data_IF_131824812973
#
_entry.id   IF_131824812973
#
_cell.length_a   1.000
_cell.length_b   1.000
_cell.length_c   1.000
_cell.angle_alpha   90.00
_cell.angle_beta   90.00
_cell.angle_gamma   90.00
#
_symmetry.space_group_name_H-M   'P 1'
#
loop_
_entity.id
_entity.type
_entity.pdbx_description
1 polymer ?
#
# COMPACT_ATOMS: atom_id res chain seq x y z
N UNK A 1 -15.65 18.17 1.54
CA UNK A 1 -14.56 18.17 0.12
C UNK A 1 -13.80 16.99 0.02
N UNK A 2 -13.58 16.05 -0.90
CA UNK A 2 -12.68 15.29 -0.83
C UNK A 2 -11.72 15.58 -2.28
N UNK A 3 -10.80 15.72 -1.90
CA UNK A 3 -10.06 15.23 -3.48
C UNK A 3 -9.21 13.98 -3.62
N UNK A 4 -9.46 13.32 -4.80
CA UNK A 4 -9.37 12.24 -5.77
C UNK A 4 -7.39 12.10 -5.60
N UNK A 5 -6.74 11.27 -5.60
CA UNK A 5 -5.82 10.65 -6.32
C UNK A 5 -5.60 10.65 -7.62
N UNK A 6 -4.70 11.93 -8.05
CA UNK A 6 -4.55 11.85 -9.34
C UNK A 6 -5.78 12.99 -10.40
N UNK A 7 -6.69 13.66 -8.82
CA UNK A 7 -7.43 14.54 -9.77
C UNK A 7 -6.41 15.68 -10.23
N UNK A 8 -6.72 16.65 -11.03
CA UNK A 8 -5.87 17.66 -12.07
C UNK A 8 -6.49 19.23 -10.94
N UNK A 9 -5.86 20.27 -11.74
CA UNK A 9 -6.55 21.79 -10.77
C UNK A 9 -7.62 21.79 -11.28
N UNK A 10 -8.01 21.58 -12.50
CA UNK A 10 -9.42 21.98 -12.78
C UNK A 10 -10.60 21.65 -12.81
N UNK A 11 -10.69 20.22 -12.68
CA UNK A 11 -11.05 19.05 -12.11
C UNK A 11 -11.77 19.55 -10.59
N UNK A 12 -10.72 19.55 -9.62
CA UNK A 12 -11.05 19.85 -8.58
C UNK A 12 -11.76 21.55 -8.08
N UNK A 13 -11.51 22.30 -8.98
CA UNK A 13 -11.76 23.89 -9.00
C UNK A 13 -13.38 23.95 -9.61
N UNK A 14 -14.11 23.07 -10.46
CA UNK A 14 -15.36 22.98 -10.77
C UNK A 14 -15.50 22.17 -9.84
N UNK A 15 -15.70 20.87 -9.15
CA UNK A 15 -15.82 20.56 -8.31
C UNK A 15 -16.57 21.17 -6.86
N UNK A 16 -15.43 22.16 -6.57
CA UNK A 16 -15.50 23.38 -5.59
C UNK A 16 -16.66 24.46 -5.64
N UNK A 17 -16.72 24.69 -7.05
CA UNK A 17 -17.83 25.32 -7.67
C UNK A 17 -19.46 24.88 -7.31
N UNK A 18 -19.45 23.48 -7.91
CA UNK A 18 -20.67 22.45 -7.86
C UNK A 18 -20.84 22.38 -6.16
N UNK A 19 -20.09 22.27 -5.30
CA UNK A 19 -19.96 22.23 -3.65
C UNK A 19 -20.52 23.38 -3.28
N UNK A 20 -20.23 24.69 -4.03
CA UNK A 20 -20.74 25.96 -3.78
C UNK A 20 -19.66 26.45 -2.19
N UNK A 21 -18.51 25.66 -2.70
CA UNK A 21 -17.68 26.58 -1.61
C UNK A 21 -16.57 27.87 -1.99
N UNK A 22 -16.13 27.47 -3.50
CA UNK A 22 -15.73 28.68 -4.20
C UNK A 22 -16.77 29.31 -5.10
N UNK A 23 -16.89 30.45 -5.33
CA UNK A 23 -17.49 30.85 -6.93
C UNK A 23 -16.73 30.91 -8.37
N UNK A 24 -15.63 30.54 -8.24
CA UNK A 24 -15.48 30.86 -9.97
C UNK A 24 -14.10 29.65 -9.84
N UNK A 25 -14.12 28.67 -10.60
CA UNK A 25 -13.31 27.82 -10.77
C UNK A 25 -11.63 28.84 -11.60
N UNK A 26 -12.31 28.97 -12.23
CA UNK A 26 -11.01 30.02 -13.35
C UNK A 26 -10.21 31.40 -11.77
N UNK A 27 -10.55 31.27 -10.34
CA UNK A 27 -10.25 32.49 -9.94
C UNK A 27 -9.32 31.43 -8.87
N UNK A 28 -10.13 29.89 -8.62
CA UNK A 28 -9.22 29.23 -7.51
C UNK A 28 -8.18 28.59 -8.18
N UNK A 29 -8.50 28.31 -9.57
CA UNK A 29 -7.07 27.75 -10.29
C UNK A 29 -5.88 29.13 -10.48
N UNK A 30 -6.08 30.40 -10.57
CA UNK A 30 -5.36 31.87 -10.82
C UNK A 30 -5.07 31.32 -9.59
N UNK A 31 -5.41 30.96 -8.21
CA UNK A 31 -4.88 31.22 -6.57
C UNK A 31 -3.80 30.79 -6.42
N UNK A 32 -4.14 28.99 -6.84
CA UNK A 32 -3.73 28.00 -6.63
C UNK A 32 -1.95 28.01 -7.81
N UNK A 33 -2.25 28.56 -8.83
CA UNK A 33 -0.73 29.04 -9.58
C UNK A 33 0.02 30.33 -8.95
N UNK A 34 -0.77 31.27 -8.64
CA UNK A 34 -0.38 32.49 -7.82
C UNK A 34 0.67 32.24 -6.75
N UNK A 35 -0.06 31.24 -6.09
CA UNK A 35 0.44 30.71 -4.60
C UNK A 35 1.42 29.67 -4.73
N UNK A 36 1.72 29.15 -6.37
CA UNK A 36 2.79 27.84 -6.48
C UNK A 36 2.13 26.20 -5.65
N UNK A 37 1.33 26.44 -5.35
CA UNK A 37 0.62 25.11 -4.21
C UNK A 37 0.31 23.91 -5.01
N UNK A 38 0.86 23.18 -4.05
CA UNK A 38 0.78 21.79 -4.69
C UNK A 38 -0.44 20.81 -3.45
N UNK A 39 -1.69 21.07 -4.57
CA UNK A 39 -3.15 20.15 -3.93
C UNK A 39 -2.63 19.10 -3.32
N UNK A 40 -3.31 18.66 -2.21
CA UNK A 40 -3.15 17.16 -1.49
C UNK A 40 -4.10 16.36 -1.65
N UNK A 41 -4.35 15.10 -2.11
CA UNK A 41 -5.71 14.27 -1.75
C UNK A 41 -5.84 14.24 -0.50
N UNK A 42 -7.15 14.19 -0.26
CA UNK A 42 -7.46 13.99 1.11
C UNK A 42 -8.80 14.18 1.31
N UNK A 43 -9.68 14.25 1.85
CA UNK A 43 -10.69 14.92 2.70
C UNK A 43 -11.05 16.37 3.63
N UNK A 44 -11.37 16.89 3.15
CA UNK A 44 -11.44 18.39 3.93
C UNK A 44 -12.48 18.90 4.50
N UNK A 45 -12.66 19.75 5.66
CA UNK A 45 -13.85 20.32 6.32
C UNK A 45 -13.72 21.68 5.71
N UNK A 46 -14.54 21.97 4.76
CA UNK A 46 -15.05 22.89 4.38
C UNK A 46 -16.16 23.42 4.53
N UNK A 47 -16.25 24.94 4.28
CA UNK A 47 -17.78 25.51 4.63
C UNK A 47 -18.15 26.42 3.00
N UNK A 48 -19.61 26.46 2.80
CA UNK A 48 -19.96 27.26 1.65
C UNK A 48 -19.29 28.44 1.83
N UNK A 49 -19.19 29.21 0.55
CA UNK A 49 -18.40 30.26 0.37
C UNK A 49 -17.68 30.72 0.84
N UNK A 50 -16.50 30.18 1.29
CA UNK A 50 -14.95 30.71 1.54
C UNK A 50 -14.75 31.26 0.80
N UNK A 51 -13.27 31.91 1.15
CA UNK A 51 -12.18 33.01 0.65
C UNK A 51 -11.67 32.08 -0.54
N UNK A 52 -11.28 31.69 -1.56
CA UNK A 52 -10.15 31.07 -2.22
C UNK A 52 -9.28 31.34 -1.89
N UNK A 53 -8.46 31.94 -1.27
CA UNK A 53 -7.09 31.87 -0.47
C UNK A 53 -7.32 31.03 1.09
N UNK A 54 -7.90 31.12 1.44
CA UNK A 54 -8.30 30.11 2.38
C UNK A 54 -8.46 28.62 2.00
N UNK A 55 -9.34 28.39 0.93
CA UNK A 55 -9.54 26.99 0.50
C UNK A 55 -7.91 26.75 -0.11
N UNK A 56 -7.52 27.12 -0.87
CA UNK A 56 -5.84 27.25 -1.13
C UNK A 56 -5.24 27.08 -0.48
N UNK A 57 -5.03 27.46 0.77
CA UNK A 57 -4.21 27.18 1.86
C UNK A 57 -4.47 26.18 2.92
N UNK A 58 -5.63 25.68 2.79
CA UNK A 58 -6.49 24.36 3.72
C UNK A 58 -6.08 23.12 2.62
N UNK A 59 -6.22 23.16 1.39
CA UNK A 59 -6.53 22.18 0.36
C UNK A 59 -4.53 21.88 0.41
N UNK A 60 -3.71 22.62 0.38
CA UNK A 60 -2.15 22.72 0.15
C UNK A 60 -1.29 22.30 1.41
N UNK A 61 -2.38 22.05 2.45
CA UNK A 61 -1.90 21.76 3.55
C UNK A 61 -1.77 19.97 4.09
N UNK A 62 -0.58 19.35 4.01
CA UNK A 62 -1.09 17.85 3.87
C UNK A 62 -1.25 17.26 5.41
N UNK A 63 -1.44 18.03 6.59
CA UNK A 63 -1.69 18.28 7.83
C UNK A 63 -3.24 18.38 7.85
N UNK A 64 -3.92 19.14 6.75
CA UNK A 64 -5.46 19.36 6.95
C UNK A 64 -6.06 18.36 5.96
N UNK A 65 -5.51 17.52 5.10
CA UNK A 65 -6.23 16.21 4.40
C UNK A 65 -6.11 15.07 5.44
N UNK A 66 -7.28 14.98 5.59
CA UNK A 66 -7.56 13.49 6.48
C UNK A 66 -8.66 12.77 6.17
N UNK A 67 -8.41 10.76 6.05
CA UNK A 67 -9.32 10.10 6.06
C UNK A 67 -8.97 9.76 4.36
N UNK A 68 -7.56 10.12 4.39
CA UNK A 68 -6.65 8.86 3.67
C UNK A 68 -5.64 8.32 4.00
N UNK A 69 -5.49 7.08 3.60
CA UNK A 69 -4.31 6.21 4.11
C UNK A 69 -3.29 5.83 2.77
N UNK A 70 -2.33 5.69 2.90
CA UNK A 70 -1.52 5.54 1.50
C UNK A 70 -0.77 4.28 2.04
N UNK A 71 -1.00 3.29 0.92
CA UNK A 71 0.11 2.20 0.91
C UNK A 71 1.07 2.43 -0.27
N UNK A 72 2.02 2.49 0.31
CA UNK A 72 3.48 2.01 -0.72
C UNK A 72 3.89 0.45 -0.80
N UNK A 73 4.80 0.65 -1.92
CA UNK A 73 4.97 -0.66 -2.02
C UNK A 73 6.32 -1.24 -1.09
N UNK A 74 6.14 -2.15 -0.83
CA UNK A 74 7.39 -2.81 -0.34
C UNK A 74 7.04 -2.70 1.91
N UNK A 75 5.74 -2.28 1.39
CA UNK A 75 4.92 -1.65 3.37
C UNK A 75 5.11 -3.34 3.65
N UNK A 76 5.15 -3.43 4.91
CA UNK A 76 4.53 -4.48 5.50
C UNK A 76 2.97 -4.48 6.39
N UNK A 77 2.44 -5.23 6.20
CA UNK A 77 0.95 -5.00 6.77
C UNK A 77 1.01 -4.50 8.08
N UNK A 78 1.88 -4.97 8.42
CA UNK A 78 1.61 -3.80 10.48
C UNK A 78 2.08 -2.14 10.39
N UNK A 79 2.49 -1.80 9.45
CA UNK A 79 2.38 -0.29 9.36
C UNK A 79 1.46 0.03 8.19
N UNK A 80 1.24 -0.69 7.27
CA UNK A 80 -0.25 -0.38 6.70
C UNK A 80 -1.61 0.02 7.26
N UNK A 81 -1.71 -1.13 8.79
CA UNK A 81 -2.73 -1.31 9.59
C UNK A 81 -2.57 0.01 10.18
N UNK A 82 -1.37 0.25 10.84
CA UNK A 82 -0.97 1.10 12.12
C UNK A 82 -1.44 3.03 10.97
N UNK A 83 -1.04 2.80 9.79
CA UNK A 83 -1.32 4.38 9.22
C UNK A 83 -2.87 4.27 9.00
N UNK A 84 -3.37 3.17 8.18
CA UNK A 84 -5.08 3.34 8.13
C UNK A 84 -5.64 3.58 9.33
N UNK A 85 -5.42 2.66 10.61
CA UNK A 85 -5.92 3.12 11.61
C UNK A 85 -6.04 4.73 11.74
N UNK A 86 -4.84 5.07 12.13
CA UNK A 86 -4.93 6.49 12.41
C UNK A 86 -5.18 7.32 11.52
N UNK A 87 -5.34 7.21 9.94
CA UNK A 87 -6.42 7.95 9.35
C UNK A 87 -7.51 7.66 9.23
N UNK A 88 -7.81 7.05 9.55
CA UNK A 88 -9.44 6.51 9.83
C UNK A 88 -9.70 6.77 11.16
N UNK A 89 -8.87 7.62 12.30
CA UNK A 89 -9.53 7.36 13.59
C UNK A 89 -9.75 6.27 14.22
N UNK A 90 -9.25 5.12 13.99
CA UNK A 90 -9.73 3.81 14.31
C UNK A 90 -9.13 3.12 15.61
N UNK A 91 -9.07 2.33 16.16
CA UNK A 91 -7.88 1.71 17.26
C UNK A 91 -7.49 0.49 16.04
N UNK A 92 -5.96 0.60 16.07
CA UNK A 92 -5.54 -0.34 15.39
C UNK A 92 -5.62 -1.95 15.53
N UNK A 93 -6.12 -2.32 17.00
CA UNK A 93 -7.19 -3.56 17.20
C UNK A 93 -8.05 -3.84 16.58
N UNK A 94 -8.82 -3.20 15.94
CA UNK A 94 -9.79 -3.53 14.76
C UNK A 94 -9.13 -4.47 13.93
N UNK A 95 -8.04 -3.55 13.11
CA UNK A 95 -7.03 -4.08 12.10
C UNK A 95 -6.57 -5.59 12.43
N UNK A 96 -6.31 -5.73 13.67
CA UNK A 96 -5.14 -6.75 14.29
C UNK A 96 -6.45 -7.95 14.36
N UNK A 97 -7.42 -8.26 14.58
CA UNK A 97 -8.86 -8.61 14.91
C UNK A 97 -8.79 -9.88 13.70
N UNK A 98 -8.89 -8.39 12.53
CA UNK A 98 -9.49 -9.23 11.38
C UNK A 98 -8.63 -10.07 10.66
N UNK A 99 -7.19 -9.38 10.92
CA UNK A 99 -6.05 -10.26 10.24
C UNK A 99 -5.47 -11.26 10.91
N UNK A 100 -5.41 -11.36 12.48
CA UNK A 100 -5.93 -12.61 12.98
C UNK A 100 -6.48 -13.66 12.91
N UNK A 101 -7.89 -13.05 13.14
CA UNK A 101 -8.93 -14.36 12.39
C UNK A 101 -8.72 -14.66 10.78
N UNK A 102 -8.13 -14.68 10.22
CA UNK A 102 -7.98 -15.09 8.95
C UNK A 102 -8.52 -14.26 7.65
N UNK A 103 -8.58 -12.94 7.81
CA UNK A 103 -9.58 -12.05 7.07
C UNK A 103 -11.23 -11.88 6.62
N UNK A 104 -11.56 -13.13 7.58
CA UNK A 104 -13.10 -12.76 7.79
C UNK A 104 -13.96 -13.00 5.78
N UNK A 105 -13.48 -13.50 5.19
CA UNK A 105 -13.73 -13.30 4.09
C UNK A 105 -13.25 -11.98 3.08
N UNK A 106 -12.73 -11.67 3.62
CA UNK A 106 -12.26 -10.37 2.77
C UNK A 106 -10.76 -11.15 1.17
N UNK A 107 -9.90 -12.16 2.15
CA UNK A 107 -9.03 -12.58 1.12
C UNK A 107 -9.36 -13.18 0.52
N UNK A 108 -9.33 -13.65 -0.78
CA UNK A 108 -9.02 -14.89 -2.02
C UNK A 108 -8.41 -15.90 -0.97
N UNK A 109 -8.79 -17.45 -1.50
CA UNK A 109 -8.57 -18.41 -0.63
C UNK A 109 -7.24 -18.68 -0.65
N UNK A 110 -6.25 -18.17 -1.93
CA UNK A 110 -5.42 -18.39 -2.50
C UNK A 110 -4.02 -18.03 -1.04
N UNK A 111 -4.64 -17.21 -0.76
CA UNK A 111 -4.00 -16.01 0.05
C UNK A 111 -3.96 -16.63 1.78
N UNK A 112 -4.61 -17.97 1.98
CA UNK A 112 -4.31 -18.59 3.45
C UNK A 112 -4.80 -18.10 4.62
N UNK A 113 -5.20 -17.15 4.39
CA UNK A 113 -5.35 -16.29 5.29
C UNK A 113 -4.68 -15.23 6.36
N UNK A 114 -3.54 -15.17 5.13
CA UNK A 114 -2.15 -14.01 5.15
C UNK A 114 -2.60 -12.95 3.98
N UNK A 115 -2.50 -11.98 4.85
CA UNK A 115 -2.80 -10.21 4.09
C UNK A 115 -1.45 -10.06 3.52
N UNK A 116 -0.41 -10.74 3.46
CA UNK A 116 0.68 -9.96 3.29
C UNK A 116 0.82 -9.99 1.59
N UNK A 117 1.18 -9.24 0.99
CA UNK A 117 1.29 -9.18 -1.08
C UNK A 117 -0.05 -9.33 -1.07
N UNK A 118 -1.02 -8.65 -0.26
CA UNK A 118 -2.65 -8.82 -0.54
C UNK A 118 -3.39 -7.29 -0.63
N UNK A 119 -2.09 -6.41 0.21
CA UNK A 119 -2.71 -4.97 0.30
C UNK A 119 -2.07 -4.16 -0.90
N UNK A 120 -3.15 -3.67 -2.06
CA UNK A 120 -2.25 -2.93 -3.04
C UNK A 120 -1.86 -1.77 -2.71
N UNK A 121 -0.73 -1.08 -3.27
CA UNK A 121 -0.62 0.44 -2.92
C UNK A 121 -1.06 1.21 -4.02
N UNK A 122 -1.29 2.20 -2.84
CA UNK A 122 -2.19 3.32 -3.10
C UNK A 122 -2.65 4.64 -2.26
N UNK A 123 -3.64 5.23 -2.57
CA UNK A 123 -4.45 6.36 -1.79
C UNK A 123 -6.06 5.62 -1.60
N UNK A 124 -6.77 5.52 -0.74
CA UNK A 124 -7.41 4.75 0.03
C UNK A 124 -8.25 5.88 1.17
N UNK A 125 -9.55 6.25 0.28
CA UNK A 125 -10.31 7.00 1.17
C UNK A 125 -10.87 6.17 2.31
N UNK A 126 -10.81 6.42 3.78
CA UNK A 126 -10.94 5.42 4.73
C UNK A 126 -11.75 6.33 5.53
N UNK A 127 -12.17 7.50 5.63
CA UNK A 127 -13.47 8.41 6.23
C UNK A 127 -14.57 7.68 6.17
N UNK A 128 -14.86 7.56 7.55
CA UNK A 128 -15.66 6.87 8.10
C UNK A 128 -16.19 5.37 7.81
N UNK A 129 -14.92 4.97 7.34
CA UNK A 129 -15.24 3.82 6.86
C UNK A 129 -14.39 2.81 8.31
N UNK A 130 -15.23 1.36 8.11
CA UNK A 130 -14.65 0.54 9.30
C UNK A 130 -13.53 -0.38 8.62
N UNK A 131 -12.38 -0.97 9.88
CA UNK A 131 -11.39 -1.46 9.86
C UNK A 131 -11.62 -2.72 7.99
N UNK A 132 -12.56 -3.61 8.30
CA UNK A 132 -13.23 -4.40 7.43
C UNK A 132 -13.33 -3.69 5.91
N UNK A 133 -13.97 -2.68 6.06
CA UNK A 133 -14.34 -2.32 4.46
C UNK A 133 -12.92 -1.36 4.38
N UNK A 134 -12.05 -1.17 4.87
CA UNK A 134 -10.76 -0.67 4.56
C UNK A 134 -9.78 -1.36 3.36
N UNK A 135 -9.71 -2.53 4.58
CA UNK A 135 -9.02 -4.11 4.29
C UNK A 135 -9.29 -4.47 2.99
N UNK A 136 -10.89 -4.32 2.88
CA UNK A 136 -11.28 -5.44 1.73
C UNK A 136 -10.96 -4.24 0.29
N UNK A 137 -11.15 -3.14 0.58
CA UNK A 137 -10.85 -2.12 -0.48
C UNK A 137 -9.85 -2.39 -0.92
N UNK A 138 -8.63 -2.31 -0.44
CA UNK A 138 -7.23 -2.99 -0.38
C UNK A 138 -6.97 -4.16 -1.05
N UNK A 139 -7.57 -4.76 -0.41
CA UNK A 139 -7.26 -6.31 -1.34
C UNK A 139 -8.09 -6.80 -2.52
N UNK A 140 -9.26 -5.66 -2.69
CA UNK A 140 -10.02 -6.03 -4.17
C UNK A 140 -9.03 -5.43 -5.06
N UNK A 141 -8.43 -3.94 -4.77
CA UNK A 141 -7.47 -3.61 -5.44
C UNK A 141 -6.53 -4.32 -6.00
N UNK A 142 -5.86 -5.26 -5.16
CA UNK A 142 -4.86 -5.95 -5.39
C UNK A 142 -5.58 -6.93 -6.34
N UNK A 143 -6.40 -7.73 -6.13
CA UNK A 143 -7.24 -8.53 -6.91
C UNK A 143 -7.24 -8.14 -8.43
N UNK A 144 -7.98 -6.77 -8.45
CA UNK A 144 -8.12 -5.92 -10.11
C UNK A 144 -6.58 -6.15 -10.35
N UNK A 145 -5.64 -5.56 -10.01
CA UNK A 145 -4.47 -5.28 -10.46
C UNK A 145 -3.71 -6.54 -11.14
N UNK A 146 -4.34 -7.88 -10.19
CA UNK A 146 -3.75 -8.98 -10.68
C UNK A 146 -4.07 -9.32 -12.02
N UNK A 147 -5.57 -9.47 -12.00
CA UNK A 147 -6.82 -9.43 -13.34
C UNK A 147 -6.16 -8.76 -14.37
N UNK A 148 -5.77 -7.29 -14.46
CA UNK A 148 -5.70 -6.56 -15.03
C UNK A 148 -4.17 -6.88 -15.80
N UNK A 149 -3.46 -7.87 -15.47
CA UNK A 149 -2.25 -8.20 -15.55
C UNK A 149 -1.72 -9.70 -16.14
N UNK A 150 -3.24 -10.38 -16.22
CA UNK A 150 -3.49 -11.45 -16.52
C UNK A 150 -2.88 -12.83 -15.81
N UNK A 151 -2.65 -12.15 -14.62
CA UNK A 151 -2.36 -13.15 -13.08
C UNK A 151 -3.54 -13.46 -12.61
N UNK A 152 -3.54 -15.16 -12.81
CA UNK A 152 -4.77 -16.00 -11.89
C UNK A 152 -4.59 -15.41 -10.78
N UNK A 153 -5.73 -15.46 -9.85
CA UNK A 153 -5.95 -15.03 -8.39
C UNK A 153 -5.55 -16.26 -7.58
N UNK A 154 -5.23 -17.33 -8.31
CA UNK A 154 -5.14 -18.93 -7.54
C UNK A 154 -3.67 -19.38 -7.36
N UNK A 155 -2.60 -18.48 -7.83
CA UNK A 155 -0.91 -18.17 -7.90
C UNK A 155 -0.40 -17.46 -6.97
N UNK A 156 -0.80 -17.76 -5.54
CA UNK A 156 -0.07 -16.47 -4.88
C UNK A 156 1.40 -16.66 -4.94
N UNK A 157 2.13 -17.94 -5.62
CA UNK A 157 3.26 -17.66 -5.76
C UNK A 157 4.07 -17.09 -6.43
N UNK A 158 3.31 -16.68 -7.42
CA UNK A 158 3.66 -15.00 -8.41
C UNK A 158 3.84 -14.01 -7.39
N UNK A 159 2.62 -13.66 -6.37
CA UNK A 159 3.43 -12.43 -5.51
C UNK A 159 3.95 -12.84 -4.48
N UNK A 160 4.72 -13.70 -4.41
CA UNK A 160 5.69 -14.41 -3.50
C UNK A 160 7.03 -13.93 -4.19
N UNK A 161 7.23 -14.12 -5.58
CA UNK A 161 8.04 -14.50 -6.45
C UNK A 161 8.63 -12.66 -6.89
N UNK A 162 7.75 -12.48 -6.91
CA UNK A 162 7.34 -10.82 -7.37
C UNK A 162 8.17 -10.02 -5.81
N UNK A 163 7.42 -9.84 -4.96
CA UNK A 163 7.72 -9.45 -3.67
C UNK A 163 9.47 -9.76 -3.57
N UNK A 164 9.86 -10.98 -3.60
CA UNK A 164 11.40 -11.03 -3.22
C UNK A 164 11.98 -10.42 -3.90
N UNK A 165 11.77 -10.06 -5.74
CA UNK A 165 12.43 -9.51 -6.48
C UNK A 165 12.48 -8.69 -6.62
N UNK A 166 11.44 -7.76 -5.92
CA UNK A 166 11.28 -6.31 -5.58
C UNK A 166 12.08 -6.25 -4.27
N UNK A 167 12.31 -7.11 -3.14
CA UNK A 167 13.13 -6.21 -2.22
C UNK A 167 14.24 -6.65 -2.42
N UNK A 168 15.06 -7.66 -3.66
CA UNK A 168 16.47 -7.89 -3.64
C UNK A 168 16.88 -6.77 -4.60
N UNK A 169 16.05 -5.88 -5.70
CA UNK A 169 16.61 -4.80 -6.29
C UNK A 169 16.01 -3.74 -6.84
N UNK A 170 16.68 -2.81 -6.06
CA UNK A 170 16.11 -1.22 -6.49
C UNK A 170 15.59 -0.79 -7.98
N UNK A 171 16.30 -1.36 -9.01
CA UNK A 171 15.63 -1.64 -10.41
C UNK A 171 14.97 -2.41 -11.17
N UNK A 172 13.48 -2.07 -11.80
CA UNK A 172 12.55 -2.81 -12.09
C UNK A 172 13.29 -3.63 -13.37
N UNK A 173 13.90 -3.38 -14.17
CA UNK A 173 14.32 -3.68 -15.07
C UNK A 173 15.40 -5.17 -15.14
N UNK A 174 14.95 -4.89 -13.70
CA UNK A 174 16.37 -6.60 -13.09
C UNK A 174 15.09 -7.83 -12.89
N UNK A 175 13.91 -7.22 -12.26
CA UNK A 175 13.17 -7.86 -11.23
C UNK A 175 12.57 -9.43 -12.32
N UNK A 176 12.61 -9.38 -13.80
CA UNK A 176 12.68 -10.69 -14.50
C UNK A 176 13.50 -11.96 -14.34
N UNK A 177 14.81 -10.98 -14.20
CA UNK A 177 15.90 -11.69 -14.05
C UNK A 177 15.95 -12.51 -12.73
N UNK A 178 15.78 -11.54 -11.59
CA UNK A 178 15.99 -12.16 -10.34
C UNK A 178 14.94 -13.70 -9.96
N UNK A 179 13.43 -13.06 -10.72
CA UNK A 179 12.21 -14.07 -10.92
C UNK A 179 13.08 -15.55 -11.42
N UNK A 180 13.71 -15.10 -12.80
CA UNK A 180 14.10 -16.18 -13.45
C UNK A 180 15.09 -17.04 -12.50
N UNK A 181 16.07 -16.50 -12.03
CA UNK A 181 17.03 -17.11 -10.71
C UNK A 181 16.04 -17.90 -9.94
N UNK A 182 14.99 -17.25 -9.18
CA UNK A 182 14.32 -17.67 -8.10
C UNK A 182 13.85 -19.39 -8.77
N UNK A 183 13.00 -18.79 -10.28
CA UNK A 183 12.58 -19.91 -10.62
C UNK A 183 13.69 -21.48 -10.85
N UNK A 184 14.33 -21.22 -11.71
CA UNK A 184 15.42 -22.08 -11.54
C UNK A 184 16.15 -22.80 -10.52
N UNK A 185 16.12 -22.17 -9.29
CA UNK A 185 16.70 -22.76 -7.80
C UNK A 185 15.59 -23.61 -7.39
N UNK A 186 14.28 -23.22 -7.74
CA UNK A 186 12.98 -23.78 -6.96
C UNK A 186 12.92 -24.96 -8.50
N UNK A 187 13.20 -24.87 -9.53
CA UNK A 187 13.61 -26.17 -10.53
C UNK A 187 14.52 -27.64 -9.97
N UNK A 188 15.94 -26.84 -9.99
CA UNK A 188 16.91 -27.77 -9.07
C UNK A 188 16.76 -27.92 -7.83
N UNK A 189 15.98 -27.66 -7.10
CA UNK A 189 15.54 -28.17 -5.45
C UNK A 189 16.67 -27.15 -4.90
N UNK A 190 17.00 -26.18 -5.50
CA UNK A 190 18.25 -25.69 -4.20
C UNK A 190 17.73 -24.87 -3.55
N UNK A 191 18.22 -24.33 -2.07
CA UNK A 191 17.82 -23.05 -1.55
C UNK A 191 17.80 -21.64 -2.12
N UNK A 192 16.81 -20.66 -1.98
CA UNK A 192 16.83 -19.65 -2.97
C UNK A 192 17.95 -18.75 -2.15
N UNK A 193 18.53 -18.51 -0.88
CA UNK A 193 19.32 -18.04 -0.30
C UNK A 193 19.64 -15.96 -0.83
N UNK A 194 18.06 -15.71 -0.15
CA UNK A 194 17.75 -14.29 -0.30
C UNK A 194 17.98 -13.89 1.12
N UNK A 195 18.78 -13.07 1.08
CA UNK A 195 19.13 -12.18 2.50
C UNK A 195 17.93 -11.66 3.24
N UNK A 196 17.09 -10.64 1.91
CA UNK A 196 15.60 -9.94 1.97
C UNK A 196 14.93 -11.00 3.01
N UNK A 197 14.73 -12.33 2.31
CA UNK A 197 13.53 -12.86 3.28
C UNK A 197 14.42 -13.55 4.89
N UNK A 198 15.19 -13.21 4.64
CA UNK A 198 15.93 -13.81 5.93
C UNK A 198 15.62 -12.41 6.71
N UNK A 199 15.91 -11.29 6.12
CA UNK A 199 15.75 -10.20 7.33
C UNK A 199 14.32 -9.98 7.21
N UNK A 200 13.43 -9.88 6.40
CA UNK A 200 11.79 -10.32 6.66
C UNK A 200 11.41 -10.66 7.76
N UNK A 201 11.47 -11.97 7.59
CA UNK A 201 11.66 -12.68 8.76
C UNK A 201 11.79 -12.36 10.89
N UNK A 202 12.74 -11.79 10.23
CA UNK A 202 13.47 -10.74 11.58
C UNK A 202 12.66 -9.40 12.18
N UNK A 203 11.77 -8.80 11.17
CA UNK A 203 11.81 -7.62 10.99
C UNK A 203 12.85 -6.26 10.56
N UNK A 204 13.85 -6.75 10.48
CA UNK A 204 15.19 -5.85 10.57
C UNK A 204 15.59 -5.67 9.03
N UNK A 205 16.27 -4.85 8.47
CA UNK A 205 17.34 -4.48 7.44
C UNK A 205 18.15 -5.57 7.06
N UNK A 206 18.05 -6.13 5.63
CA UNK A 206 19.19 -7.02 5.44
C UNK A 206 20.76 -6.80 5.77
N UNK A 207 20.92 -5.32 5.95
CA UNK A 207 22.31 -5.21 6.08
C UNK A 207 22.89 -5.05 7.37
N UNK A 208 21.52 -5.54 8.24
CA UNK A 208 21.55 -5.81 9.35
C UNK A 208 22.07 -7.42 10.20
N UNK A 209 21.99 -7.80 9.41
CA UNK A 209 21.89 -9.77 9.49
C UNK A 209 23.47 -10.31 10.28
N UNK A 210 23.45 -10.77 10.73
CA UNK A 210 24.40 -11.21 11.26
C UNK A 210 24.77 -12.47 10.91
N UNK A 211 26.21 -13.15 11.10
CA UNK A 211 26.15 -14.92 10.72
C UNK A 211 25.27 -16.03 11.10
N UNK A 212 24.85 -15.70 12.97
CA UNK A 212 24.53 -16.56 13.61
C UNK A 212 22.92 -15.98 13.00
N UNK A 213 22.17 -15.12 12.58
CA UNK A 213 20.81 -14.95 12.07
C UNK A 213 20.74 -15.74 10.31
N UNK A 214 21.48 -15.68 9.44
CA UNK A 214 21.70 -16.61 8.58
C UNK A 214 21.97 -17.80 8.58
N UNK A 215 22.34 -18.65 9.78
CA UNK A 215 22.28 -19.67 9.60
C UNK A 215 21.17 -20.29 10.84
N UNK A 216 19.78 -19.02 11.23
CA UNK A 216 19.06 -19.57 11.98
C UNK A 216 18.00 -20.66 11.38
N UNK A 217 17.25 -21.84 11.76
CA UNK A 217 16.73 -22.63 10.69
C UNK A 217 15.11 -22.51 11.60
N UNK A 218 14.94 -21.69 12.57
CA UNK A 218 13.67 -21.50 13.56
C UNK A 218 13.31 -20.15 12.51
N UNK A 219 13.79 -19.23 11.94
CA UNK A 219 12.89 -18.02 10.52
C UNK A 219 12.70 -18.78 10.15
N UNK A 220 11.40 -18.89 9.63
CA UNK A 220 10.78 -20.00 8.25
C UNK A 220 10.62 -19.00 7.07
N UNK A 221 11.08 -17.86 7.06
CA UNK A 221 11.44 -17.30 6.19
C UNK A 221 13.08 -17.11 5.59
N UNK A 222 13.60 -17.86 6.21
CA UNK A 222 15.07 -18.36 5.63
C UNK A 222 15.59 -18.76 4.75
N UNK A 223 15.12 -18.45 3.34
CA UNK A 223 15.76 -18.92 2.51
C UNK A 223 16.98 -19.44 2.51
N UNK A 224 17.99 -19.02 3.05
CA UNK A 224 19.07 -20.23 2.95
C UNK A 224 19.42 -21.15 3.54
N UNK A 225 18.35 -21.96 4.23
CA UNK A 225 18.01 -22.71 4.72
C UNK A 225 16.75 -23.94 4.34
N UNK A 226 15.55 -23.05 4.42
CA UNK A 226 14.33 -23.85 3.89
C UNK A 226 14.86 -23.38 2.35
N UNK A 227 14.21 -24.55 1.64
CA UNK A 227 13.68 -24.92 0.35
C UNK A 227 12.28 -24.55 -0.06
N UNK A 228 12.47 -23.96 -1.15
CA UNK A 228 11.29 -23.18 -1.86
C UNK A 228 10.87 -21.73 -0.83
N UNK A 229 9.72 -21.27 -1.39
CA UNK A 229 9.45 -19.89 -1.55
C UNK A 229 9.16 -19.33 -0.06
N UNK A 230 9.01 -18.49 0.24
CA UNK A 230 9.14 -18.25 2.19
C UNK A 230 7.23 -18.56 1.90
N UNK A 231 6.84 -18.26 3.56
CA UNK A 231 5.52 -18.53 3.76
C UNK A 231 4.50 -17.96 2.97
N UNK A 232 4.81 -16.71 3.26
CA UNK A 232 4.34 -14.79 2.29
C UNK A 232 5.03 -14.85 1.39
N UNK A 233 4.39 -13.69 0.62
CA UNK A 233 4.78 -12.30 0.22
C UNK A 233 5.68 -11.56 1.14
N UNK A 234 7.14 -10.93 0.73
CA UNK A 234 8.15 -10.24 2.01
C UNK A 234 7.54 -8.92 1.78
#
# INVERSE_FOLDING_TARGET
FTIESGQGVDQIANNLVKARIVKSAGTFASAVSAADATLYPGSYQLRTHMKTADVVKILSDPSKAGGFAEVKAGERVSDVIEAAAKAAKLDVSEFKTIIDGGGDGILPSEAGGKFEGWLEPGSYDVQGKSAKEILKKMVDARIAKLDSLGVPTGDERILNIASIAESEVGNEQYYGQVARVILNRIADGMPLGMDTTVAYGLGISASQLTDAQLNDSGNEYNTRIHKGLPPTPI
#
